data_IF_794474583345
#
_entry.id   IF_794474583345
#
_cell.length_a   1.000
_cell.length_b   1.000
_cell.length_c   1.000
_cell.angle_alpha   90.00
_cell.angle_beta   90.00
_cell.angle_gamma   90.00
#
_symmetry.space_group_name_H-M   'P 1'
#
loop_
_entity.id
_entity.type
_entity.pdbx_description
1 polymer ?
#
# COMPACT_ATOMS: atom_id res chain seq x y z
N UNK A 1 -15.26 9.79 -11.90
CA UNK A 1 -15.73 10.82 -11.55
C UNK A 1 -17.64 10.69 -11.21
N UNK A 2 -17.45 11.26 -9.80
CA UNK A 2 -19.33 10.73 -9.82
C UNK A 2 -20.32 12.15 -9.64
N UNK A 3 -21.08 12.12 -10.86
CA UNK A 3 -21.54 13.61 -10.89
C UNK A 3 -22.51 14.33 -10.05
N UNK A 4 -23.01 12.99 -8.81
CA UNK A 4 -23.92 13.35 -7.79
C UNK A 4 -23.20 13.84 -6.95
N UNK A 5 -21.59 12.79 -6.83
CA UNK A 5 -20.39 13.52 -5.45
C UNK A 5 -19.70 14.79 -5.97
N UNK A 6 -19.64 15.71 -6.58
CA UNK A 6 -18.97 16.42 -6.61
C UNK A 6 -17.63 15.93 -7.76
N UNK A 7 -18.20 15.51 -8.90
CA UNK A 7 -17.19 14.53 -9.57
C UNK A 7 -15.97 13.82 -9.19
N UNK A 8 -16.13 13.47 -7.51
CA UNK A 8 -14.92 12.79 -7.16
C UNK A 8 -14.64 11.39 -7.23
N UNK A 9 -13.70 10.87 -7.55
CA UNK A 9 -13.22 9.95 -7.98
C UNK A 9 -14.32 8.95 -6.78
N UNK A 10 -15.29 7.67 -7.42
CA UNK A 10 -15.38 6.84 -6.74
C UNK A 10 -14.17 5.58 -6.49
N UNK A 11 -14.26 5.15 -5.29
CA UNK A 11 -13.50 3.89 -5.31
C UNK A 11 -13.79 2.87 -4.08
N UNK A 12 -13.75 1.70 -4.31
CA UNK A 12 -14.59 0.32 -4.54
C UNK A 12 -13.27 -0.68 -3.55
N UNK A 13 -13.57 -0.71 -2.46
CA UNK A 13 -12.50 -1.80 -1.81
C UNK A 13 -13.07 -3.30 -2.15
N UNK A 14 -11.77 -3.78 -2.36
CA UNK A 14 -11.51 -5.02 -2.67
C UNK A 14 -11.48 -5.51 -1.47
N UNK A 15 -12.28 -7.16 -1.28
CA UNK A 15 -12.33 -7.98 -0.24
C UNK A 15 -10.59 -8.50 0.43
N UNK A 16 -10.25 -7.75 1.24
CA UNK A 16 -9.13 -9.13 1.60
C UNK A 16 -8.63 -10.75 1.44
N UNK A 17 -9.69 -11.24 1.71
CA UNK A 17 -9.29 -12.80 1.39
C UNK A 17 -9.54 -12.28 -0.15
N UNK A 18 -9.85 -12.42 -1.02
CA UNK A 18 -10.06 -12.12 -2.15
C UNK A 18 -8.59 -11.70 -3.19
N UNK A 19 -7.84 -11.25 -2.01
CA UNK A 19 -6.50 -10.52 -2.38
C UNK A 19 -5.78 -11.07 -2.13
N UNK A 20 -5.84 -12.27 -0.81
CA UNK A 20 -5.53 -13.65 -0.45
C UNK A 20 -5.39 -14.51 -0.98
N UNK A 21 -6.48 -14.71 -1.77
CA UNK A 21 -6.51 -16.24 -2.30
C UNK A 21 -5.98 -15.60 -4.26
N UNK A 22 -5.82 -14.33 -4.69
CA UNK A 22 -5.03 -13.78 -5.91
C UNK A 22 -3.28 -13.94 -5.41
N UNK A 23 -2.65 -13.50 -4.25
CA UNK A 23 -1.67 -13.81 -4.31
C UNK A 23 -1.24 -15.67 -4.22
N UNK A 24 -1.77 -16.42 -3.63
CA UNK A 24 -1.64 -17.39 -3.70
C UNK A 24 -1.70 -18.07 -4.71
N UNK A 25 -2.57 -17.79 -5.94
CA UNK A 25 -2.52 -18.22 -6.99
C UNK A 25 -1.43 -18.01 -7.97
N UNK A 26 -0.60 -16.58 -7.58
CA UNK A 26 0.13 -15.88 -8.32
C UNK A 26 1.42 -16.74 -7.93
N UNK A 27 1.47 -16.56 -6.44
CA UNK A 27 3.26 -17.62 -5.80
C UNK A 27 2.89 -18.90 -5.92
N UNK A 28 1.68 -19.97 -6.07
CA UNK A 28 1.92 -20.82 -7.12
C UNK A 28 2.44 -21.55 -8.41
N UNK A 29 2.68 -20.38 -8.96
CA UNK A 29 3.60 -20.52 -10.32
C UNK A 29 4.99 -20.89 -9.79
N UNK A 30 5.74 -19.68 -10.90
CA UNK A 30 7.20 -20.05 -10.79
C UNK A 30 7.64 -18.90 -9.79
N UNK A 31 8.75 -18.78 -9.37
CA UNK A 31 9.60 -17.87 -8.57
C UNK A 31 9.57 -16.58 -9.32
N UNK A 32 8.71 -16.07 -7.94
CA UNK A 32 8.77 -14.19 -8.42
C UNK A 32 9.79 -13.43 -8.19
N UNK A 33 10.71 -12.91 -9.08
CA UNK A 33 11.98 -12.14 -9.80
C UNK A 33 11.49 -10.61 -8.20
N UNK A 34 10.42 -9.95 -9.02
CA UNK A 34 10.12 -8.80 -8.35
C UNK A 34 8.57 -8.44 -7.44
N UNK A 35 8.68 -7.79 -6.38
CA UNK A 35 6.86 -7.32 -6.22
C UNK A 35 7.15 -5.57 -6.17
N UNK A 36 5.78 -5.26 -6.67
CA UNK A 36 5.44 -4.00 -6.20
C UNK A 36 4.14 -3.24 -5.87
N UNK A 37 3.96 -2.45 -4.79
CA UNK A 37 2.60 -2.03 -4.05
C UNK A 37 2.34 -0.76 -4.79
N UNK A 38 1.10 -0.57 -4.97
CA UNK A 38 0.74 0.85 -4.94
C UNK A 38 -0.29 1.11 -4.03
N UNK A 39 -1.45 1.90 -4.33
CA UNK A 39 -2.73 2.12 -3.57
C UNK A 39 -2.90 0.88 -2.75
N UNK A 40 -3.24 0.96 -1.48
CA UNK A 40 -3.56 -0.16 -0.54
C UNK A 40 -4.83 -0.05 0.05
N UNK A 41 -6.04 -0.54 0.11
CA UNK A 41 -7.20 0.16 0.21
C UNK A 41 -7.30 -0.16 1.99
N UNK A 42 -6.67 -0.92 2.68
CA UNK A 42 -7.14 -1.17 4.14
C UNK A 42 -5.46 -1.70 4.75
N UNK A 43 -5.50 -1.80 5.74
CA UNK A 43 -4.74 -2.42 6.61
C UNK A 43 -4.81 -4.16 6.68
N UNK A 44 -5.71 -4.85 6.73
CA UNK A 44 -5.77 -6.32 6.77
C UNK A 44 -5.00 -6.62 5.17
N UNK A 45 -5.01 -5.67 4.17
CA UNK A 45 -4.21 -5.91 2.72
C UNK A 45 -3.00 -5.75 3.19
N UNK A 46 -2.33 -4.78 4.18
CA UNK A 46 -1.00 -4.45 3.98
C UNK A 46 -0.22 -5.55 4.86
N UNK A 47 -0.81 -6.27 6.06
CA UNK A 47 -0.62 -6.93 7.00
C UNK A 47 -0.81 -8.43 5.92
N UNK A 48 -1.76 -9.01 5.04
CA UNK A 48 -1.65 -10.19 4.10
C UNK A 48 -0.49 -9.78 3.35
N UNK A 49 -0.27 -8.46 2.49
CA UNK A 49 1.51 -8.63 1.75
C UNK A 49 2.40 -8.38 2.91
N UNK A 50 2.90 -7.93 4.06
CA UNK A 50 3.91 -8.23 4.67
C UNK A 50 3.73 -10.12 4.97
N UNK A 51 2.92 -10.51 5.77
CA UNK A 51 2.75 -11.99 5.78
C UNK A 51 3.82 -12.78 4.51
N UNK A 52 2.99 -12.39 3.38
CA UNK A 52 3.24 -13.02 2.01
C UNK A 52 4.93 -13.07 1.82
N UNK A 53 5.63 -11.78 1.99
CA UNK A 53 6.64 -11.26 1.76
C UNK A 53 7.67 -11.89 2.48
N UNK A 54 7.52 -12.32 3.71
CA UNK A 54 7.57 -12.96 4.45
C UNK A 54 8.14 -14.75 4.61
N UNK A 55 6.66 -14.91 4.33
CA UNK A 55 6.62 -16.48 3.95
C UNK A 55 7.19 -17.15 2.69
N UNK A 56 7.72 -16.09 1.78
CA UNK A 56 7.81 -16.31 0.07
C UNK A 56 9.43 -16.05 0.34
N UNK A 57 9.77 -15.47 1.17
CA UNK A 57 11.39 -14.94 1.12
C UNK A 57 11.53 -14.05 -0.04
N UNK A 58 10.55 -12.91 -0.46
CA UNK A 58 10.71 -12.25 -1.60
C UNK A 58 12.17 -10.99 -1.30
N UNK A 59 12.54 -10.73 -2.61
CA UNK A 59 14.03 -10.60 -2.01
C UNK A 59 13.56 -8.37 -2.51
N UNK A 60 13.36 -8.79 -4.26
CA UNK A 60 13.08 -7.31 -5.02
C UNK A 60 11.91 -6.57 -4.24
N UNK A 61 11.43 -5.90 -3.28
CA UNK A 61 10.35 -5.02 -3.08
C UNK A 61 10.37 -3.85 -2.97
N UNK A 62 9.20 -3.43 -4.32
CA UNK A 62 9.43 -1.65 -4.12
C UNK A 62 7.77 -1.43 -3.62
N UNK A 63 8.14 -0.79 -2.89
CA UNK A 63 7.07 0.27 -2.34
C UNK A 63 6.87 1.57 -2.43
N UNK A 64 5.49 1.54 -3.13
CA UNK A 64 5.05 3.23 -3.81
C UNK A 64 3.73 3.91 -2.64
N UNK A 65 4.15 4.15 -1.98
CA UNK A 65 3.08 4.54 -0.25
C UNK A 65 2.44 5.18 -1.11
N UNK A 66 1.14 5.12 -2.05
CA UNK A 66 0.43 5.93 -2.55
C UNK A 66 -0.72 6.02 -1.27
N UNK A 67 -0.51 7.41 -0.70
CA UNK A 67 -1.68 8.29 0.30
C UNK A 67 -2.26 9.36 -0.10
N UNK A 68 -2.76 9.31 -1.18
CA UNK A 68 -3.21 10.63 -1.80
C UNK A 68 -3.55 10.23 -2.97
N UNK A 69 -5.03 10.69 -3.64
CA UNK A 69 -5.77 10.73 -5.47
C UNK A 69 -5.04 11.64 -5.89
N UNK A 70 -4.77 11.72 -6.91
CA UNK A 70 -4.08 13.31 -7.80
C UNK A 70 -5.18 13.58 -8.12
N UNK A 71 -5.70 15.31 -7.45
CA UNK A 71 -6.87 15.95 -7.23
C UNK A 71 -7.25 16.33 -6.32
N UNK A 72 -7.37 15.14 -4.95
CA UNK A 72 -8.14 15.27 -3.90
C UNK A 72 -7.10 15.76 -2.73
N UNK A 73 -7.18 16.56 -1.98
CA UNK A 73 -6.81 17.25 -1.23
C UNK A 73 -6.28 16.46 0.25
N UNK A 74 -7.36 15.49 0.77
CA UNK A 74 -7.54 14.49 2.10
C UNK A 74 -6.56 13.17 1.87
N UNK A 75 -5.80 12.81 2.90
CA UNK A 75 -5.04 11.63 3.23
C UNK A 75 -6.20 10.84 3.25
N UNK A 76 -5.88 9.47 2.17
CA UNK A 76 -6.66 8.31 2.22
C UNK A 76 -6.28 7.42 3.65
N UNK A 77 -7.36 7.61 4.39
CA UNK A 77 -6.88 6.53 5.77
C UNK A 77 -5.32 6.64 6.23
N UNK A 78 -5.26 7.06 7.35
CA UNK A 78 -4.09 8.02 8.21
C UNK A 78 -3.61 6.52 8.67
N UNK A 79 -4.66 5.91 9.13
CA UNK A 79 -4.03 4.34 9.59
C UNK A 79 -3.29 3.14 8.60
N UNK A 80 -3.83 3.28 7.23
CA UNK A 80 -2.97 2.65 6.12
C UNK A 80 -1.54 3.35 6.31
N UNK A 81 -1.07 4.22 6.15
CA UNK A 81 0.25 4.78 6.13
C UNK A 81 1.11 4.81 7.32
N UNK A 82 0.41 4.48 8.55
CA UNK A 82 1.12 3.93 10.01
C UNK A 82 1.72 2.46 9.71
N UNK A 83 0.64 1.40 8.76
CA UNK A 83 0.89 0.08 8.52
C UNK A 83 1.70 0.07 7.80
N UNK A 84 1.76 0.47 6.56
CA UNK A 84 2.65 0.59 5.47
C UNK A 84 3.92 0.91 6.34
N UNK A 85 4.02 2.03 7.08
CA UNK A 85 5.74 2.50 7.60
C UNK A 85 5.74 1.09 8.46
N UNK A 86 5.07 0.47 9.10
CA UNK A 86 5.46 -0.48 10.28
C UNK A 86 6.03 -1.80 9.81
N UNK A 87 4.89 -2.25 8.93
CA UNK A 87 4.76 -3.65 7.97
C UNK A 87 5.92 -3.56 6.69
N UNK A 88 5.59 -2.67 5.94
CA UNK A 88 6.11 -2.40 4.61
C UNK A 88 7.33 -2.53 3.99
N UNK A 89 7.66 -0.72 5.11
CA UNK A 89 8.73 -0.36 4.76
C UNK A 89 10.42 -0.41 4.99
N UNK A 90 10.20 -1.76 6.48
CA UNK A 90 11.10 -2.54 6.50
C UNK A 90 11.40 -3.33 5.87
N UNK A 91 10.88 -4.18 4.84
CA UNK A 91 11.05 -4.81 4.15
C UNK A 91 11.43 -4.79 2.52
N UNK A 92 11.05 -3.12 2.08
CA UNK A 92 11.10 -2.58 0.79
C UNK A 92 12.49 -2.63 0.40
N UNK A 93 12.89 -2.69 -0.57
CA UNK A 93 14.34 -2.53 -1.51
C UNK A 93 14.70 -1.06 -1.77
N UNK A 94 13.40 -1.00 -2.28
CA UNK A 94 13.05 0.65 -3.05
C UNK A 94 11.57 0.99 -2.29
N UNK A 95 11.52 2.37 -1.79
CA UNK A 95 10.79 2.84 -1.81
C UNK A 95 10.34 4.23 -2.62
N UNK A 96 8.78 4.28 -3.41
CA UNK A 96 9.11 6.01 -4.23
C UNK A 96 7.74 6.67 -3.77
N UNK A 97 7.95 7.27 -2.55
CA UNK A 97 7.34 8.19 -2.59
C UNK A 97 7.05 9.43 -3.12
N UNK A 98 5.92 10.39 -3.24
CA UNK A 98 5.96 11.69 -3.59
C UNK A 98 5.87 12.64 -2.42
N UNK A 99 5.58 13.59 -2.56
CA UNK A 99 6.15 14.59 -1.56
C UNK A 99 5.10 14.54 -0.71
N UNK A 100 3.85 14.51 -0.69
CA UNK A 100 2.89 14.32 0.64
C UNK A 100 3.14 13.27 1.18
N UNK A 101 3.41 11.62 0.38
CA UNK A 101 3.47 10.60 1.03
C UNK A 101 4.69 10.22 1.83
N UNK A 102 5.75 11.38 1.67
CA UNK A 102 6.98 11.14 2.25
C UNK A 102 7.02 11.99 3.63
N UNK A 103 6.57 13.05 3.21
CA UNK A 103 5.97 14.00 4.95
C UNK A 103 5.39 13.36 5.69
N UNK A 104 4.32 12.31 5.42
CA UNK A 104 3.29 11.26 6.33
C UNK A 104 4.28 10.36 6.98
N UNK A 105 5.41 9.41 6.00
CA UNK A 105 6.19 8.86 6.25
C UNK A 105 7.26 9.01 7.14
N UNK A 106 8.29 10.22 7.01
CA UNK A 106 9.28 10.75 7.67
C UNK A 106 8.57 11.62 9.37
N UNK A 107 8.97 10.93 9.83
CA UNK A 107 8.85 10.89 11.53
C UNK A 107 9.14 11.80 11.88
N UNK A 108 9.76 12.81 11.15
CA UNK A 108 10.25 14.15 11.88
C UNK A 108 9.48 15.43 12.77
N UNK A 109 8.28 15.65 12.24
CA UNK A 109 7.54 16.87 12.57
C UNK A 109 6.17 16.14 13.15
N UNK A 110 6.20 15.85 14.68
CA UNK A 110 5.40 15.82 15.12
C UNK A 110 5.54 15.37 16.63
N UNK A 111 5.15 16.48 17.49
CA UNK A 111 5.98 16.95 19.14
C UNK A 111 7.26 17.41 19.58
N UNK A 112 7.25 18.14 19.09
CA UNK A 112 8.04 19.84 19.88
C UNK A 112 6.72 20.51 20.00
#
# INVERSE_FOLDING_TARGET
>A
MDPEHGWNHAVYPVNSEQVRHQLKTVLSGSPLDAMKTGMLGSIEIIEILSETIEQHHLQNIVIDPVMVCKGESEVLQPENGIAIRELLLPRATIVTPNWIAYTYLDNKNKVA
#
